data_IF_476154950946
#
_entry.id   IF_476154950946
#
_cell.length_a   1.000
_cell.length_b   1.000
_cell.length_c   1.000
_cell.angle_alpha   90.00
_cell.angle_beta   90.00
_cell.angle_gamma   90.00
#
_symmetry.space_group_name_H-M   'P 1'
#
loop_
_entity.id
_entity.type
_entity.pdbx_description
1 polymer ?
#
# COMPACT_ATOMS: atom_id res chain seq x y z
N UNK A 1 -49.97 -30.74 20.17
CA UNK A 1 -49.00 -31.55 20.52
C UNK A 1 -48.58 -32.12 19.40
N UNK A 2 -47.45 -31.93 18.57
CA UNK A 2 -46.44 -30.80 19.03
C UNK A 2 -46.07 -29.81 17.88
N UNK A 3 -46.12 -28.24 17.83
CA UNK A 3 -45.03 -27.39 17.30
C UNK A 3 -43.78 -27.08 18.19
N UNK A 4 -42.45 -27.58 17.51
CA UNK A 4 -41.68 -26.64 18.03
C UNK A 4 -40.66 -27.88 17.51
N UNK A 5 -39.74 -27.20 16.06
CA UNK A 5 -38.71 -27.09 15.76
C UNK A 5 -38.78 -26.73 14.47
N UNK A 6 -37.71 -25.98 14.59
CA UNK A 6 -37.42 -24.91 12.76
C UNK A 6 -36.47 -23.59 13.48
N UNK A 7 -36.75 -23.03 14.42
CA UNK A 7 -36.14 -22.14 14.93
C UNK A 7 -34.89 -21.65 15.42
N UNK A 8 -34.14 -23.32 15.30
CA UNK A 8 -32.81 -23.56 15.90
C UNK A 8 -31.60 -23.14 14.64
N UNK A 9 -31.87 -23.72 13.77
CA UNK A 9 -30.90 -23.20 12.68
C UNK A 9 -30.64 -21.93 12.18
N UNK A 10 -32.15 -21.50 12.10
CA UNK A 10 -31.70 -19.91 11.32
C UNK A 10 -31.14 -18.60 12.30
N UNK A 11 -30.93 -19.24 13.46
CA UNK A 11 -30.41 -17.85 14.39
C UNK A 11 -28.91 -17.96 14.62
N UNK A 12 -28.45 -19.32 14.23
CA UNK A 12 -26.52 -19.65 14.45
C UNK A 12 -25.82 -18.28 13.09
N UNK A 13 -26.68 -18.70 12.12
CA UNK A 13 -26.00 -18.20 11.14
C UNK A 13 -26.61 -16.38 10.89
N UNK A 14 -27.31 -15.95 11.49
CA UNK A 14 -27.05 -14.58 11.25
C UNK A 14 -26.23 -13.89 12.22
N UNK A 15 -26.17 -14.60 13.61
CA UNK A 15 -25.31 -14.47 14.50
C UNK A 15 -23.67 -14.17 14.44
N UNK A 16 -23.69 -15.69 13.83
CA UNK A 16 -22.20 -15.84 12.82
C UNK A 16 -21.32 -14.53 11.61
N UNK A 17 -22.98 -14.01 11.16
CA UNK A 17 -22.39 -12.55 10.51
C UNK A 17 -22.32 -11.28 10.58
N UNK A 18 -23.28 -11.25 12.12
CA UNK A 18 -22.75 -10.65 13.10
C UNK A 18 -21.90 -9.72 13.89
N UNK A 19 -20.82 -11.32 14.36
CA UNK A 19 -19.63 -11.32 14.81
C UNK A 19 -18.55 -11.00 14.04
N UNK A 20 -18.29 -11.02 12.82
CA UNK A 20 -17.51 -11.01 12.05
C UNK A 20 -17.63 -9.57 11.29
N UNK A 21 -19.02 -9.11 10.70
CA UNK A 21 -18.83 -7.81 10.83
C UNK A 21 -18.73 -6.92 11.41
N UNK A 22 -18.65 -7.04 12.95
CA UNK A 22 -18.44 -6.21 14.14
C UNK A 22 -16.62 -6.29 14.15
N UNK A 23 -16.25 -7.42 14.08
CA UNK A 23 -15.04 -7.83 14.19
C UNK A 23 -13.57 -6.90 13.07
N UNK A 24 -14.42 -6.89 12.30
CA UNK A 24 -13.65 -6.26 10.54
C UNK A 24 -14.13 -4.88 11.45
N UNK A 25 -15.10 -3.98 11.19
CA UNK A 25 -14.90 -2.74 11.90
C UNK A 25 -14.08 -2.26 13.07
N UNK A 26 -14.34 -3.22 14.00
CA UNK A 26 -13.28 -3.06 15.12
C UNK A 26 -11.52 -3.05 14.65
N UNK A 27 -11.22 -4.31 13.83
CA UNK A 27 -10.09 -4.25 13.09
C UNK A 27 -9.68 -2.76 12.33
N UNK A 28 -10.50 -2.21 11.43
CA UNK A 28 -10.43 -1.33 10.53
C UNK A 28 -9.59 0.08 11.50
N UNK A 29 -10.31 0.46 12.54
CA UNK A 29 -10.09 1.79 13.69
C UNK A 29 -8.43 1.70 13.90
N UNK A 30 -7.89 0.63 14.78
CA UNK A 30 -6.54 0.52 14.97
C UNK A 30 -5.63 0.48 13.94
N UNK A 31 -5.78 0.32 12.59
CA UNK A 31 -5.18 0.87 11.31
C UNK A 31 -5.14 1.77 10.74
N UNK A 32 -5.94 2.57 10.83
CA UNK A 32 -6.20 3.72 10.68
C UNK A 32 -5.44 5.30 11.11
N UNK A 33 -5.81 4.24 12.79
CA UNK A 33 -4.70 5.31 13.57
C UNK A 33 -2.91 4.91 13.68
N UNK A 34 -2.45 3.66 13.30
CA UNK A 34 -1.59 3.18 13.36
C UNK A 34 -0.99 3.59 11.98
N UNK A 35 -1.71 4.30 10.65
CA UNK A 35 -1.06 4.82 9.55
C UNK A 35 -1.23 6.08 9.72
N UNK A 36 -2.23 6.81 10.37
CA UNK A 36 -1.82 8.30 10.49
C UNK A 36 -0.68 8.14 11.28
N UNK A 37 -0.07 7.37 12.55
CA UNK A 37 0.36 8.12 13.34
C UNK A 37 1.82 7.95 12.55
N UNK A 38 2.24 6.34 11.34
CA UNK A 38 2.93 6.38 10.33
C UNK A 38 3.85 7.23 9.42
N UNK A 39 2.32 8.14 9.36
CA UNK A 39 2.28 9.03 8.22
C UNK A 39 3.27 10.15 9.08
N UNK A 40 3.03 10.71 9.89
CA UNK A 40 3.63 11.67 11.09
C UNK A 40 4.87 11.35 11.03
N UNK A 41 5.13 10.20 11.53
CA UNK A 41 6.66 9.98 11.54
C UNK A 41 7.70 9.99 9.90
N UNK A 42 6.76 9.64 9.18
CA UNK A 42 7.30 9.70 7.88
C UNK A 42 8.04 11.38 7.53
N UNK A 43 6.87 12.24 7.74
CA UNK A 43 6.95 13.56 7.96
C UNK A 43 8.10 14.11 8.71
N UNK A 44 8.17 13.61 9.71
CA UNK A 44 9.18 14.29 10.51
C UNK A 44 10.48 13.75 10.46
N UNK A 45 10.38 12.60 9.63
CA UNK A 45 12.09 11.82 9.12
C UNK A 45 12.35 12.68 7.93
N UNK A 46 11.32 13.01 7.15
CA UNK A 46 11.44 13.70 5.75
C UNK A 46 12.68 14.92 6.31
N UNK A 47 11.60 15.37 7.18
CA UNK A 47 12.43 17.09 7.60
C UNK A 47 13.57 16.95 8.40
N UNK A 48 13.93 15.86 8.96
CA UNK A 48 15.30 15.37 9.22
C UNK A 48 16.62 15.17 8.64
N UNK A 49 15.77 14.48 7.05
CA UNK A 49 16.76 14.21 6.00
C UNK A 49 17.10 15.48 5.45
N UNK A 50 16.65 16.64 5.06
CA UNK A 50 16.76 17.50 4.77
C UNK A 50 17.66 17.90 5.46
N UNK A 51 17.07 18.43 6.98
CA UNK A 51 18.08 19.44 7.69
C UNK A 51 19.41 18.60 7.59
N UNK A 52 19.58 17.20 7.92
CA UNK A 52 21.50 16.81 7.98
C UNK A 52 21.69 17.25 6.91
N UNK A 53 21.04 17.32 5.58
CA UNK A 53 21.49 17.61 4.27
C UNK A 53 22.03 18.58 4.13
N UNK A 54 21.19 19.53 5.05
CA UNK A 54 21.91 21.14 4.70
C UNK A 54 22.92 21.38 5.45
N UNK A 55 23.30 20.16 6.80
CA UNK A 55 24.16 20.52 7.79
C UNK A 55 25.85 20.31 7.29
N UNK A 56 25.51 19.10 6.72
CA UNK A 56 27.13 18.03 6.37
C UNK A 56 27.23 19.04 4.71
N UNK A 57 26.85 19.86 4.53
CA UNK A 57 26.79 20.46 3.16
C UNK A 57 26.68 19.03 1.70
N UNK A 58 25.98 18.20 2.01
CA UNK A 58 26.06 16.92 0.87
C UNK A 58 25.68 17.58 -0.17
N UNK A 59 24.88 18.54 -0.68
CA UNK A 59 24.92 19.43 -1.98
C UNK A 59 25.76 19.91 -2.73
N UNK A 60 26.96 19.91 -1.84
CA UNK A 60 28.15 20.52 -3.10
C UNK A 60 28.72 19.33 -3.55
N UNK A 61 28.27 18.08 -3.20
CA UNK A 61 28.83 16.92 -3.97
C UNK A 61 27.64 16.56 -5.00
N UNK A 62 27.63 16.14 -6.32
CA UNK A 62 26.73 16.28 -7.36
C UNK A 62 26.39 14.45 -7.04
N UNK A 63 27.01 13.54 -6.15
CA UNK A 63 26.63 12.14 -6.25
C UNK A 63 25.73 12.49 -4.93
N UNK A 64 26.17 13.14 -4.04
CA UNK A 64 25.40 13.05 -2.76
C UNK A 64 23.93 13.31 -2.95
N UNK A 65 24.00 14.68 -3.92
CA UNK A 65 23.02 15.55 -3.93
C UNK A 65 21.95 14.42 -4.39
N UNK A 66 22.25 13.79 -5.74
CA UNK A 66 21.11 12.68 -5.99
C UNK A 66 20.90 11.43 -5.13
N UNK A 67 21.58 11.06 -4.26
CA UNK A 67 21.33 10.02 -3.20
C UNK A 67 20.21 10.73 -2.10
N UNK A 68 20.56 12.10 -1.96
CA UNK A 68 19.55 12.10 -1.08
C UNK A 68 17.89 12.41 -1.50
N UNK A 69 17.93 13.63 -2.97
CA UNK A 69 17.03 13.42 -3.77
C UNK A 69 16.09 11.99 -4.05
N UNK A 70 17.03 11.39 -4.31
CA UNK A 70 16.66 9.40 -4.56
C UNK A 70 15.90 8.89 -3.62
N UNK A 71 16.16 9.35 -2.30
CA UNK A 71 16.15 8.89 -0.76
C UNK A 71 14.90 9.41 -0.43
N UNK A 72 14.51 11.13 -0.79
CA UNK A 72 13.26 11.62 -0.39
C UNK A 72 12.45 10.84 -1.10
N UNK A 73 12.75 11.06 -2.44
CA UNK A 73 11.63 10.60 -3.43
C UNK A 73 10.92 9.00 -2.95
N UNK A 74 11.84 8.19 -2.45
CA UNK A 74 11.67 6.96 -2.27
C UNK A 74 10.14 7.13 -1.17
N UNK A 75 10.64 8.16 0.35
CA UNK A 75 10.06 8.53 1.36
C UNK A 75 8.43 8.73 0.63
N UNK A 76 8.27 9.84 0.07
CA UNK A 76 6.99 10.36 -0.67
C UNK A 76 6.55 9.29 -1.40
N UNK A 77 6.82 8.19 -2.63
CA UNK A 77 6.01 7.37 -2.88
C UNK A 77 5.21 6.40 -1.90
N UNK A 78 6.51 6.06 -0.59
CA UNK A 78 5.55 4.90 0.53
C UNK A 78 4.17 5.97 1.05
N UNK A 79 4.63 6.95 1.39
CA UNK A 79 3.36 7.98 1.74
C UNK A 79 2.10 8.18 0.81
N UNK A 80 2.56 8.03 -0.69
CA UNK A 80 1.48 8.38 -1.35
C UNK A 80 1.06 6.76 -1.25
N UNK A 81 1.56 6.02 -1.23
CA UNK A 81 0.96 4.12 -0.82
C UNK A 81 -0.08 4.50 -0.30
N UNK A 82 0.46 4.78 1.50
CA UNK A 82 -0.32 4.79 2.76
C UNK A 82 -1.40 5.61 2.45
N UNK A 83 -1.19 6.44 1.81
CA UNK A 83 -2.69 7.81 1.55
C UNK A 83 -3.50 7.01 0.93
N UNK A 84 -3.08 6.19 -0.31
CA UNK A 84 -4.02 5.11 -1.43
C UNK A 84 -4.80 4.11 -0.05
N UNK A 85 -3.85 3.79 0.72
CA UNK A 85 -4.47 2.34 1.62
C UNK A 85 -5.41 3.31 2.57
N UNK A 86 -5.19 4.15 3.27
CA UNK A 86 -5.59 4.57 4.10
C UNK A 86 -6.98 5.26 3.92
N UNK A 87 -7.32 6.00 2.64
CA UNK A 87 -8.47 6.46 1.97
C UNK A 87 -9.04 5.27 1.76
N UNK A 88 -8.65 3.92 1.21
CA UNK A 88 -9.75 2.71 1.10
C UNK A 88 -10.15 2.31 2.37
N UNK A 89 -9.61 2.44 3.46
CA UNK A 89 -9.78 2.11 4.76
C UNK A 89 -10.70 2.98 5.69
N UNK A 90 -10.51 4.29 4.58
CA UNK A 90 -11.21 5.35 5.58
C UNK A 90 -13.52 4.67 4.76
N UNK A 91 -13.40 4.90 3.22
CA UNK A 91 -13.93 4.67 2.74
C UNK A 91 -15.22 3.40 3.34
N UNK A 92 -13.97 2.40 4.09
CA UNK A 92 -14.80 1.28 3.89
C UNK A 92 -15.46 1.01 5.34
N UNK A 93 -14.86 1.63 6.40
CA UNK A 93 -15.51 2.63 7.37
C UNK A 93 -16.79 3.48 7.29
N UNK A 94 -16.68 4.47 6.95
CA UNK A 94 -18.25 5.39 6.57
C UNK A 94 -18.91 4.71 5.85
N UNK A 95 -18.60 4.15 4.72
CA UNK A 95 -20.07 3.40 4.07
C UNK A 95 -20.99 2.34 3.93
N UNK A 96 -20.42 1.72 5.20
CA UNK A 96 -21.43 1.05 5.53
C UNK A 96 -22.35 1.07 7.31
N UNK A 97 -22.67 2.20 6.82
CA UNK A 97 -23.85 3.37 7.46
C UNK A 97 -24.99 3.12 6.94
N UNK A 98 -26.24 2.84 7.49
CA UNK A 98 -27.32 1.49 6.71
C UNK A 98 -27.74 2.18 5.61
N UNK A 99 -27.40 1.80 4.42
CA UNK A 99 -28.32 2.77 3.06
C UNK A 99 -28.10 1.99 2.52
N UNK A 100 -29.09 0.59 1.86
CA UNK A 100 -28.90 0.22 0.64
C UNK A 100 -27.67 -0.45 0.16
N UNK A 101 -28.17 -2.56 0.39
CA UNK A 101 -27.08 -3.16 0.47
C UNK A 101 -26.58 -3.49 -1.09
N UNK A 102 -27.26 -3.81 -2.02
CA UNK A 102 -26.74 -3.91 -3.59
C UNK A 102 -26.59 -2.89 -4.53
N UNK A 103 -26.21 -1.66 -4.31
CA UNK A 103 -25.28 -0.87 -4.69
C UNK A 103 -23.90 -1.02 -4.25
N UNK A 104 -23.81 -1.69 -3.07
CA UNK A 104 -22.93 -1.79 -1.91
C UNK A 104 -21.45 -2.80 -2.51
N UNK A 105 -21.98 -3.93 -3.06
CA UNK A 105 -21.05 -4.56 -3.37
C UNK A 105 -20.41 -4.38 -4.82
N UNK A 106 -20.98 -3.69 -5.62
CA UNK A 106 -20.46 -3.75 -7.03
C UNK A 106 -19.70 -2.29 -7.01
N UNK A 107 -20.17 -1.53 -6.19
CA UNK A 107 -18.76 -0.25 -6.22
C UNK A 107 -17.61 -0.79 -5.12
N UNK A 108 -17.72 -1.50 -4.30
CA UNK A 108 -16.48 -1.62 -3.23
C UNK A 108 -15.51 -2.60 -4.36
N UNK A 109 -16.19 -3.53 -5.10
CA UNK A 109 -15.87 -4.44 -6.27
C UNK A 109 -14.54 -3.46 -7.49
N UNK A 110 -15.22 -2.53 -7.56
CA UNK A 110 -14.12 -1.82 -8.66
C UNK A 110 -13.61 -0.96 -8.47
N UNK A 111 -14.16 -0.51 -7.01
CA UNK A 111 -12.98 -0.03 -6.07
C UNK A 111 -11.68 -0.57 -5.62
N UNK A 112 -11.50 -1.94 -5.33
CA UNK A 112 -10.95 -2.70 -5.12
C UNK A 112 -10.18 -2.95 -6.30
N UNK A 113 -10.62 -3.12 -7.45
CA UNK A 113 -9.92 -3.53 -8.88
C UNK A 113 -9.39 -2.58 -9.64
N UNK A 114 -9.38 -1.26 -9.38
CA UNK A 114 -8.91 -0.23 -9.76
C UNK A 114 -7.59 0.25 -8.51
N UNK A 115 -8.09 0.01 -7.68
CA UNK A 115 -6.84 -0.19 -6.45
C UNK A 115 -5.90 -1.55 -6.39
N UNK A 116 -6.20 -1.87 -6.78
CA UNK A 116 -5.04 -3.20 -7.31
C UNK A 116 -3.89 -2.87 -8.61
N UNK A 117 -4.34 -2.38 -9.30
CA UNK A 117 -3.69 -1.89 -10.59
C UNK A 117 -2.78 -1.09 -10.22
N UNK A 118 -3.45 0.22 -9.64
CA UNK A 118 -2.86 1.21 -9.12
C UNK A 118 -1.49 0.84 -8.26
N UNK A 119 -1.70 0.34 -7.41
CA UNK A 119 -0.70 -0.59 -6.22
C UNK A 119 0.54 -1.09 -6.52
N UNK A 120 -0.04 -2.20 -7.67
CA UNK A 120 1.07 -3.15 -8.48
C UNK A 120 1.98 -1.97 -9.51
N UNK A 121 1.41 -1.03 -10.08
CA UNK A 121 2.17 0.10 -10.73
C UNK A 121 3.16 0.85 -10.05
N UNK A 122 2.44 1.08 -9.21
CA UNK A 122 3.26 2.16 -8.05
C UNK A 122 4.49 1.36 -7.63
N UNK A 123 4.33 0.24 -6.92
CA UNK A 123 5.52 -0.91 -6.57
C UNK A 123 6.47 -0.74 -7.74
N UNK A 124 6.25 -1.43 -8.62
CA UNK A 124 7.38 -1.08 -10.02
C UNK A 124 7.97 0.24 -10.29
N UNK A 125 7.04 1.36 -10.03
CA UNK A 125 7.92 2.35 -10.04
C UNK A 125 9.10 2.98 -9.03
N UNK A 126 8.49 2.63 -8.11
CA UNK A 126 9.00 2.69 -6.73
C UNK A 126 10.26 1.74 -6.72
N UNK A 127 10.47 0.33 -7.44
CA UNK A 127 11.49 -0.36 -7.42
C UNK A 127 12.25 0.26 -8.73
N UNK A 128 11.60 0.70 -9.53
CA UNK A 128 12.53 1.01 -10.71
C UNK A 128 13.61 2.40 -10.56
N UNK A 129 13.46 3.23 -9.42
CA UNK A 129 13.88 4.12 -8.73
C UNK A 129 14.73 3.58 -7.77
N UNK A 130 14.36 2.81 -7.05
CA UNK A 130 15.63 2.31 -5.91
C UNK A 130 16.48 1.63 -6.63
N UNK A 131 16.38 1.27 -7.40
CA UNK A 131 17.66 0.26 -8.45
C UNK A 131 18.30 1.25 -8.80
N UNK A 132 18.28 2.16 -9.81
CA UNK A 132 18.81 3.09 -10.53
C UNK A 132 19.73 4.17 -8.99
N UNK A 133 19.30 4.32 -8.07
CA UNK A 133 20.05 4.40 -6.53
C UNK A 133 20.93 3.60 -6.56
N UNK A 134 20.51 2.41 -5.94
CA UNK A 134 22.09 1.76 -5.92
C UNK A 134 22.70 1.01 -6.77
N UNK A 135 22.38 1.84 -8.10
CA UNK A 135 23.71 1.62 -9.11
C UNK A 135 24.13 2.40 -9.29
N UNK A 136 24.02 3.74 -8.78
CA UNK A 136 24.82 5.14 -8.97
C UNK A 136 25.77 4.83 -7.42
N UNK A 137 25.63 4.38 -6.47
CA UNK A 137 26.21 4.40 -5.48
C UNK A 137 27.44 3.08 -5.19
N UNK A 138 27.51 2.81 -6.86
CA UNK A 138 29.05 1.33 -7.11
C UNK A 138 29.51 1.26 -6.71
N UNK A 139 30.56 2.79 -5.23
CA UNK A 139 31.70 2.40 -4.43
C UNK A 139 31.61 1.80 -3.37
N UNK A 140 30.27 1.54 -3.18
CA UNK A 140 29.86 0.38 -1.73
C UNK A 140 29.25 -1.06 -2.18
N UNK A 141 28.82 -0.80 -3.25
CA UNK A 141 28.22 -2.19 -3.18
C UNK A 141 28.68 -3.60 -4.19
N UNK A 142 28.46 -4.60 -3.71
CA UNK A 142 28.85 -5.69 -4.32
C UNK A 142 28.54 -6.05 -5.73
N UNK A 143 28.93 -6.80 -6.71
CA UNK A 143 28.37 -7.18 -8.24
C UNK A 143 27.59 -7.91 -7.59
N UNK A 144 27.55 -9.07 -6.61
CA UNK A 144 26.52 -10.09 -6.17
C UNK A 144 25.23 -9.29 -6.25
N UNK A 145 24.76 -8.31 -5.30
CA UNK A 145 23.87 -7.56 -4.69
C UNK A 145 23.39 -6.76 -6.27
N UNK A 146 24.22 -5.80 -6.35
CA UNK A 146 23.57 -5.05 -8.08
C UNK A 146 22.98 -6.24 -8.66
N UNK A 147 23.67 -7.32 -8.98
CA UNK A 147 22.81 -8.60 -9.90
C UNK A 147 21.71 -8.83 -8.84
N UNK A 148 21.54 -8.87 -7.89
CA UNK A 148 20.48 -9.34 -7.03
C UNK A 148 19.15 -8.47 -7.14
N UNK A 149 19.47 -7.48 -7.18
CA UNK A 149 18.51 -6.28 -7.52
C UNK A 149 18.18 -5.82 -8.52
N UNK A 150 18.62 -5.95 -10.03
CA UNK A 150 18.66 -6.20 -10.96
C UNK A 150 17.74 -7.20 -11.41
N UNK A 151 18.22 -8.47 -10.92
CA UNK A 151 17.12 -9.77 -10.90
C UNK A 151 15.93 -9.44 -10.33
N UNK A 152 15.79 -9.35 -9.18
CA UNK A 152 14.66 -8.91 -8.20
C UNK A 152 13.33 -8.02 -8.92
N UNK A 153 14.25 -6.65 -9.67
CA UNK A 153 13.35 -5.86 -10.39
C UNK A 153 12.82 -6.08 -11.65
N UNK A 154 13.99 -7.05 -12.70
CA UNK A 154 13.32 -7.61 -13.78
C UNK A 154 11.84 -8.78 -13.45
N UNK A 155 11.75 -9.10 -12.39
CA UNK A 155 10.58 -9.96 -11.55
C UNK A 155 9.34 -9.65 -11.24
N UNK A 156 10.10 -8.26 -11.25
CA UNK A 156 8.61 -7.41 -10.76
C UNK A 156 7.91 -6.83 -11.94
N UNK A 157 8.87 -6.59 -12.64
CA UNK A 157 9.07 -5.82 -14.37
C UNK A 157 7.83 -6.81 -15.19
N UNK A 158 8.63 -8.13 -14.92
CA UNK A 158 8.09 -9.44 -16.03
C UNK A 158 6.34 -9.91 -15.36
N UNK A 159 6.12 -9.45 -14.26
CA UNK A 159 5.15 -10.26 -13.04
C UNK A 159 3.74 -8.98 -13.36
N UNK A 160 4.54 -7.52 -13.87
CA UNK A 160 3.47 -6.37 -14.24
C UNK A 160 3.51 -6.78 -15.09
N UNK A 161 4.17 -6.87 -16.06
CA UNK A 161 3.96 -6.84 -18.11
C UNK A 161 2.88 -8.03 -17.83
N UNK A 162 3.30 -9.65 -17.39
CA UNK A 162 2.38 -10.35 -18.05
C UNK A 162 0.90 -10.07 -17.18
N UNK A 163 0.47 -9.54 -15.85
CA UNK A 163 -0.55 -9.24 -15.41
C UNK A 163 -1.24 -8.24 -15.89
N UNK A 164 -0.65 -7.38 -16.74
CA UNK A 164 -1.40 -6.03 -17.52
C UNK A 164 -1.46 -6.71 -18.95
N UNK A 165 -0.93 -7.34 -19.55
CA UNK A 165 -1.12 -8.05 -21.04
C UNK A 165 -2.07 -9.24 -21.16
N UNK A 166 -2.57 -9.88 -19.96
CA UNK A 166 -3.60 -10.26 -19.99
C UNK A 166 -4.85 -9.84 -19.64
N UNK A 167 -4.75 -8.91 -19.20
CA UNK A 167 -5.74 -7.61 -18.76
C UNK A 167 -6.33 -7.33 -20.01
N UNK A 168 -5.86 -7.02 -20.90
CA UNK A 168 -6.16 -6.11 -22.35
C UNK A 168 -6.42 -7.13 -23.45
N UNK A 169 -6.67 -8.47 -23.57
CA UNK A 169 -7.03 -9.34 -24.44
C UNK A 169 -8.90 -9.84 -23.51
N UNK A 170 -9.17 -9.21 -22.66
CA UNK A 170 -10.69 -9.21 -22.06
C UNK A 170 -11.17 -7.65 -21.88
#
# INVERSE_FOLDING_TARGET
MAMTDGSTESDTDEQGANIVTRLSRAAQVPILIGLAIGMVLFLITLFVDIYYAVQDYEFLDRKKTILLILNLLDMVFIANLVIMVATNTYNTFCLKAPAHADHFIQQGERAYRRMKHRIVSTIVIISSIHVLSELLEFSQTTALQVLALIGFHLVLLATYVATNVFRTND
#
